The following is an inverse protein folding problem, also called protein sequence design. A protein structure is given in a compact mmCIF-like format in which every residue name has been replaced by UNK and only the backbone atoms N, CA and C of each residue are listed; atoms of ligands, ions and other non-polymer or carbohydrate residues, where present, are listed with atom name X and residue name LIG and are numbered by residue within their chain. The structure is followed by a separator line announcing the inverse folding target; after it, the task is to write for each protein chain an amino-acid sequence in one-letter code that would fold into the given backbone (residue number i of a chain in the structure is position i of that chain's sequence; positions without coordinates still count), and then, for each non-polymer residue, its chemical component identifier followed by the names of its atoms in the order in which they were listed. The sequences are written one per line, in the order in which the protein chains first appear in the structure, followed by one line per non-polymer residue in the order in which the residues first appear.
data_IF_158193337010
#
_entry.id   IF_158193337010
#
_cell.length_a   1.000
_cell.length_b   1.000
_cell.length_c   1.000
_cell.angle_alpha   90.00
_cell.angle_beta   90.00
_cell.angle_gamma   90.00
#
_symmetry.space_group_name_H-M   'P 1'
#
loop_
_entity.id
_entity.type
_entity.pdbx_description
1 polymer ?
#
# COMPACT_ATOMS: atom_id res chain seq x y z
N UNK A 1 -21.09 7.13 -18.87
CA UNK A 1 -20.03 8.64 -18.50
C UNK A 1 -20.44 9.58 -17.49
N UNK A 2 -21.79 9.64 -16.40
CA UNK A 2 -21.41 10.33 -15.41
C UNK A 2 -20.82 9.29 -14.78
N UNK A 3 -21.14 7.99 -14.12
CA UNK A 3 -20.24 7.62 -12.97
C UNK A 3 -18.61 6.89 -13.10
N UNK A 4 -18.35 7.52 -14.48
CA UNK A 4 -17.06 7.03 -15.15
C UNK A 4 -16.33 8.63 -14.66
N UNK A 5 -17.14 9.60 -14.68
CA UNK A 5 -16.60 11.19 -14.48
C UNK A 5 -16.89 11.31 -12.95
N UNK A 6 -17.65 10.51 -12.36
CA UNK A 6 -17.54 11.02 -11.08
C UNK A 6 -16.71 9.92 -9.87
N UNK A 7 -16.27 8.98 -10.90
CA UNK A 7 -15.17 7.99 -10.16
C UNK A 7 -13.73 8.67 -10.06
N UNK A 8 -13.47 9.46 -11.48
CA UNK A 8 -12.24 10.34 -11.74
C UNK A 8 -12.24 10.83 -10.91
N UNK A 9 -13.47 12.29 -10.97
CA UNK A 9 -13.65 12.94 -10.25
C UNK A 9 -13.13 12.92 -8.76
N UNK A 10 -13.90 12.09 -8.28
CA UNK A 10 -14.19 11.50 -6.59
C UNK A 10 -13.10 11.22 -5.93
N UNK A 11 -11.84 10.07 -6.65
CA UNK A 11 -10.84 9.59 -5.90
C UNK A 11 -9.45 10.43 -6.30
N UNK A 12 -8.85 10.37 -7.88
CA UNK A 12 -7.52 11.36 -8.06
C UNK A 12 -7.99 12.67 -7.92
N UNK A 13 -9.10 13.26 -8.68
CA UNK A 13 -9.20 14.45 -8.03
C UNK A 13 -9.09 14.89 -6.49
N UNK A 14 -9.37 13.89 -5.43
CA UNK A 14 -9.68 14.30 -4.11
C UNK A 14 -8.31 14.22 -3.94
N UNK A 15 -7.48 12.98 -3.90
CA UNK A 15 -5.97 13.09 -3.49
C UNK A 15 -5.02 14.36 -4.09
N UNK A 16 -5.17 14.56 -5.24
CA UNK A 16 -4.02 15.44 -6.07
C UNK A 16 -5.16 16.72 -5.48
N UNK A 17 -6.43 17.38 -5.31
CA UNK A 17 -6.78 18.34 -4.63
C UNK A 17 -6.46 18.85 -3.32
N UNK A 18 -6.61 17.90 -2.47
CA UNK A 18 -6.45 18.31 -0.99
C UNK A 18 -4.99 18.40 -1.24
N UNK A 19 -3.88 17.43 -1.97
CA UNK A 19 -2.50 17.77 -2.07
C UNK A 19 -2.10 19.41 -2.57
N UNK A 20 -2.95 19.82 -3.63
CA UNK A 20 -2.83 21.15 -4.17
C UNK A 20 -3.03 22.25 -3.25
N UNK A 21 -4.34 22.22 -2.77
CA UNK A 21 -5.01 22.94 -1.70
C UNK A 21 -4.33 23.08 -0.32
N UNK A 22 -3.84 21.96 0.21
CA UNK A 22 -2.78 21.83 1.02
C UNK A 22 -1.48 22.99 1.36
N UNK A 23 -0.75 22.73 -0.27
CA UNK A 23 0.37 23.08 -0.50
C UNK A 23 0.05 25.03 -0.55
N UNK A 24 -0.59 24.60 -1.35
CA UNK A 24 -1.24 26.33 -1.42
C UNK A 24 -1.18 26.82 -0.24
N UNK A 25 -1.74 26.56 0.33
CA UNK A 25 -2.33 26.77 1.64
C UNK A 25 -1.45 26.90 2.66
N UNK A 26 -0.11 26.31 2.83
CA UNK A 26 0.97 26.03 3.80
C UNK A 26 1.87 27.08 2.89
N UNK A 27 1.78 27.06 1.63
CA UNK A 27 2.53 27.92 1.36
C UNK A 27 2.30 29.71 1.48
N UNK A 28 0.83 29.94 1.53
CA UNK A 28 0.61 31.23 1.66
C UNK A 28 0.84 31.62 2.88
N UNK A 29 0.37 30.55 4.23
CA UNK A 29 -0.04 31.14 5.49
C UNK A 29 1.26 31.56 5.79
N UNK A 30 2.24 30.49 5.80
CA UNK A 30 4.03 30.31 6.23
C UNK A 30 4.41 31.66 5.98
N UNK A 31 4.34 32.28 6.78
CA UNK A 31 5.04 33.95 6.46
C UNK A 31 6.94 33.60 6.65
N UNK A 32 7.70 32.95 7.21
CA UNK A 32 8.87 32.70 6.90
C UNK A 32 9.19 31.13 6.21
N UNK A 33 9.75 31.92 5.07
CA UNK A 33 10.13 30.10 4.01
C UNK A 33 11.52 29.95 3.94
N UNK A 34 12.07 28.60 4.30
CA UNK A 34 13.29 28.62 3.99
C UNK A 34 13.76 28.67 2.59
N UNK A 35 14.87 29.50 2.02
CA UNK A 35 15.53 29.76 0.86
C UNK A 35 15.77 28.05 0.28
N UNK A 36 15.43 28.58 -1.24
CA UNK A 36 15.63 27.50 -2.09
C UNK A 36 16.62 26.65 -2.47
N UNK A 37 17.76 27.10 -1.99
CA UNK A 37 19.22 26.78 -1.57
C UNK A 37 19.24 25.67 -0.66
N UNK A 38 18.38 26.22 0.94
CA UNK A 38 18.47 25.21 1.73
C UNK A 38 17.53 23.71 1.57
N UNK A 39 16.54 23.95 0.41
CA UNK A 39 15.25 22.90 0.79
C UNK A 39 16.00 21.91 -0.93
N UNK A 40 16.71 22.73 -1.77
CA UNK A 40 17.26 21.83 -2.33
C UNK A 40 19.06 21.44 -2.56
N UNK A 41 19.20 22.29 -1.87
CA UNK A 41 20.58 22.53 -1.52
C UNK A 41 21.79 21.60 -0.66
N UNK A 42 20.80 20.92 0.71
CA UNK A 42 21.41 20.58 2.06
C UNK A 42 20.74 19.26 2.11
N UNK A 43 21.60 18.52 2.58
CA UNK A 43 20.97 17.48 3.03
C UNK A 43 21.44 17.12 4.44
N UNK A 44 20.69 17.12 5.24
CA UNK A 44 20.91 16.80 7.03
C UNK A 44 20.93 15.36 7.59
N UNK A 45 21.85 14.62 7.94
CA UNK A 45 21.61 13.66 8.71
C UNK A 45 21.42 13.66 10.13
N UNK A 46 19.53 13.14 10.04
CA UNK A 46 19.30 12.82 11.45
C UNK A 46 18.91 12.10 11.89
N UNK A 47 19.88 10.81 11.07
CA UNK A 47 19.80 9.12 11.49
C UNK A 47 20.97 8.64 12.19
N UNK A 48 22.06 9.67 12.56
CA UNK A 48 23.05 8.93 13.81
C UNK A 48 23.62 7.86 12.93
N UNK A 49 23.88 7.29 11.57
CA UNK A 49 24.43 6.22 10.89
C UNK A 49 25.61 6.57 10.71
N UNK A 50 26.19 8.06 10.84
CA UNK A 50 27.82 8.93 10.26
C UNK A 50 27.76 8.45 8.71
N UNK A 51 26.03 8.50 7.97
CA UNK A 51 26.67 8.71 6.71
C UNK A 51 24.87 9.38 6.01
N UNK A 52 25.48 10.19 5.88
CA UNK A 52 24.80 11.29 4.70
C UNK A 52 23.54 10.39 3.90
N UNK A 53 24.68 9.98 2.96
CA UNK A 53 24.24 9.08 1.95
C UNK A 53 23.31 7.75 2.30
N UNK A 54 23.21 6.99 3.98
CA UNK A 54 22.37 6.12 4.25
C UNK A 54 21.14 6.70 4.86
N UNK A 55 21.17 7.77 5.22
CA UNK A 55 20.39 8.78 5.47
C UNK A 55 19.26 8.99 4.67
N UNK A 56 19.74 9.30 4.11
CA UNK A 56 18.77 9.42 2.27
C UNK A 56 18.31 8.41 2.10
N UNK A 57 18.56 7.69 2.14
CA UNK A 57 18.24 5.78 2.19
C UNK A 57 17.14 5.68 3.02
N UNK A 58 17.36 5.96 4.63
CA UNK A 58 16.19 5.97 4.95
C UNK A 58 15.14 6.46 4.98
N UNK A 59 15.08 7.97 4.24
CA UNK A 59 14.20 8.86 4.05
C UNK A 59 13.04 8.11 3.48
N UNK A 60 13.55 6.92 2.08
CA UNK A 60 13.12 6.48 1.31
C UNK A 60 11.75 5.44 1.80
N UNK A 61 12.11 5.60 3.24
CA UNK A 61 10.36 4.67 3.69
C UNK A 61 9.34 5.53 3.62
N UNK A 62 9.54 6.74 3.59
CA UNK A 62 7.95 7.31 4.02
C UNK A 62 7.14 7.51 2.08
N UNK A 63 8.15 7.03 1.34
CA UNK A 63 8.13 7.45 -0.30
C UNK A 63 7.62 5.91 -1.11
N UNK A 64 8.32 4.76 -0.09
CA UNK A 64 7.84 3.25 -0.44
C UNK A 64 6.54 3.60 0.32
N UNK A 65 5.92 3.45 1.36
CA UNK A 65 4.61 3.69 1.59
C UNK A 65 3.58 4.50 0.63
N UNK A 66 3.88 5.57 0.13
CA UNK A 66 3.04 6.57 -0.58
C UNK A 66 2.96 5.89 -2.09
N UNK A 67 3.85 4.69 -2.64
CA UNK A 67 3.66 4.12 -3.49
C UNK A 67 3.59 2.78 -3.10
N UNK A 68 2.56 2.11 -2.84
CA UNK A 68 2.39 0.85 -2.38
C UNK A 68 0.58 0.47 -3.09
N UNK A 69 0.29 -0.49 -3.01
CA UNK A 69 -1.26 -1.05 -3.54
C UNK A 69 -1.56 -0.16 -4.82
N UNK A 70 -0.89 -0.24 -6.02
CA UNK A 70 -0.85 0.47 -7.13
C UNK A 70 -1.25 -0.73 -8.11
N UNK A 71 -1.47 -2.07 -7.41
CA UNK A 71 -2.02 -3.22 -8.20
C UNK A 71 -3.59 -3.21 -7.88
N UNK A 72 -4.03 -2.07 -6.80
CA UNK A 72 -5.46 -2.59 -6.62
C UNK A 72 -6.35 -2.22 -8.04
N UNK A 73 -5.61 -1.58 -9.07
CA UNK A 73 -6.84 -2.06 -10.31
C UNK A 73 -6.90 -3.44 -10.87
N UNK A 74 -6.12 -4.44 -10.57
CA UNK A 74 -6.08 -5.88 -11.02
C UNK A 74 -7.16 -6.75 -10.04
N UNK A 75 -7.28 -6.19 -9.21
CA UNK A 75 -8.26 -6.83 -8.21
C UNK A 75 -9.70 -6.77 -8.57
N UNK A 76 -9.58 -5.19 -9.35
CA UNK A 76 -10.96 -4.73 -10.24
C UNK A 76 -11.13 -5.23 -11.41
N UNK A 77 -10.72 -6.17 -11.99
CA UNK A 77 -10.39 -6.31 -13.37
C UNK A 77 -11.39 -7.01 -14.12
N UNK A 78 -12.35 -7.56 -13.28
CA UNK A 78 -13.56 -7.88 -14.06
C UNK A 78 -14.78 -6.72 -13.66
N UNK A 79 -14.55 -6.30 -13.62
CA UNK A 79 -15.33 -4.75 -13.03
C UNK A 79 -14.51 -3.18 -13.95
N UNK A 80 -14.03 -3.49 -14.89
CA UNK A 80 -12.85 -2.96 -15.68
C UNK A 80 -13.40 -3.03 -17.45
N UNK A 81 -14.10 -2.15 -18.23
CA UNK A 81 -14.46 -2.22 -19.32
C UNK A 81 -12.50 -2.19 -20.01
N UNK A 82 -12.31 -3.32 -20.59
CA UNK A 82 -11.54 -3.40 -21.55
C UNK A 82 -10.09 -3.41 -20.53
N UNK A 83 -10.43 -4.59 -19.89
CA UNK A 83 -9.26 -4.64 -18.84
C UNK A 83 -7.80 -4.94 -18.74
N UNK A 84 -7.51 -5.50 -20.23
CA UNK A 84 -6.39 -5.80 -20.85
C UNK A 84 -5.20 -4.61 -21.12
N UNK A 85 -6.04 -3.19 -21.62
CA UNK A 85 -5.72 -2.38 -21.65
C UNK A 85 -5.75 -0.97 -20.58
N UNK A 86 -7.32 -1.06 -19.93
CA UNK A 86 -7.41 -0.19 -18.94
C UNK A 86 -6.58 -0.23 -17.66
N UNK A 87 -6.70 -1.59 -17.25
CA UNK A 87 -5.87 -1.86 -15.96
C UNK A 87 -4.26 -1.43 -16.18
N UNK A 88 -3.31 -1.91 -16.72
CA UNK A 88 -2.19 -1.09 -17.12
C UNK A 88 -1.96 0.35 -17.09
N UNK A 89 -2.91 0.69 -18.01
CA UNK A 89 -2.96 2.09 -17.90
C UNK A 89 -3.48 3.06 -16.77
N UNK A 90 -4.10 2.61 -16.51
CA UNK A 90 -4.85 3.02 -14.86
C UNK A 90 -3.43 3.10 -13.59
N UNK A 91 -2.84 1.94 -13.91
CA UNK A 91 -1.17 1.99 -12.94
C UNK A 91 -0.69 3.00 -13.52
N UNK A 92 -0.18 2.60 -14.61
CA UNK A 92 0.65 4.28 -15.15
C UNK A 92 0.11 5.64 -14.94
N UNK A 93 -0.78 5.63 -14.87
CA UNK A 93 -1.60 7.45 -14.73
C UNK A 93 -1.70 7.76 -12.99
N UNK A 94 -1.48 6.57 -12.65
CA UNK A 94 -2.17 7.04 -10.88
C UNK A 94 -0.70 6.88 -10.51
N UNK A 95 -0.14 6.45 -10.79
CA UNK A 95 1.50 6.42 -10.47
C UNK A 95 2.61 7.91 -10.91
N UNK A 96 2.23 8.27 -11.99
CA UNK A 96 2.51 9.50 -12.69
C UNK A 96 1.91 10.96 -11.83
N UNK A 97 0.61 10.74 -11.57
CA UNK A 97 -0.06 11.59 -10.85
C UNK A 97 0.32 11.64 -9.52
N UNK A 98 0.60 10.94 -8.59
CA UNK A 98 0.79 10.84 -7.52
C UNK A 98 2.13 11.46 -7.43
N UNK A 99 3.01 10.76 -8.19
CA UNK A 99 4.42 11.18 -8.48
C UNK A 99 4.24 13.04 -8.39
N UNK A 100 3.63 13.59 -9.53
CA UNK A 100 3.74 15.17 -9.45
C UNK A 100 2.92 15.82 -8.50
N UNK A 101 1.90 15.25 -7.92
CA UNK A 101 1.03 15.87 -6.82
C UNK A 101 2.43 16.12 -5.46
N UNK A 102 2.21 14.45 -5.00
CA UNK A 102 3.50 13.95 -3.94
C UNK A 102 4.81 14.94 -4.03
N UNK A 103 5.39 14.91 -5.07
CA UNK A 103 6.69 15.71 -5.26
C UNK A 103 5.92 17.34 -4.87
N UNK A 104 5.23 18.12 -5.50
CA UNK A 104 4.88 19.29 -4.76
C UNK A 104 4.44 19.24 -3.61
N UNK A 105 3.82 18.40 -3.09
CA UNK A 105 3.05 18.54 -1.56
C UNK A 105 4.80 18.64 -0.56
N UNK A 106 5.79 17.67 -0.67
CA UNK A 106 7.45 17.75 -0.35
C UNK A 106 7.64 18.69 -0.75
N UNK A 107 7.78 19.60 -1.85
CA UNK A 107 8.71 20.36 -1.82
C UNK A 107 7.78 21.83 -1.08
N UNK A 108 6.85 21.90 -0.84
CA UNK A 108 6.03 22.76 0.11
C UNK A 108 6.29 22.67 1.16
N UNK A 109 6.42 21.34 1.84
CA UNK A 109 6.91 21.10 3.40
C UNK A 109 8.20 21.51 3.46
N UNK A 110 9.02 21.22 2.59
CA UNK A 110 10.63 21.41 2.94
C UNK A 110 10.52 22.91 2.91
N UNK A 111 9.99 23.93 1.88
CA UNK A 111 9.85 25.51 2.42
C UNK A 111 9.03 26.19 3.65
N UNK A 112 8.73 25.20 4.22
CA UNK A 112 7.57 25.53 5.23
C UNK A 112 7.63 24.69 6.65
N UNK A 113 9.35 24.27 6.74
CA UNK A 113 9.92 23.54 7.43
C UNK A 113 10.95 24.09 8.18
N UNK A 114 10.53 25.60 8.79
CA UNK A 114 11.46 26.19 9.17
C UNK A 114 12.33 25.88 10.33
N UNK A 115 11.75 25.58 11.34
CA UNK A 115 12.05 24.61 12.71
C UNK A 115 12.19 23.63 12.91
N UNK A 116 13.25 22.84 12.27
CA UNK A 116 13.17 21.56 12.08
C UNK A 116 13.60 20.46 13.27
N UNK A 117 14.07 21.28 14.19
CA UNK A 117 14.17 20.68 15.58
C UNK A 117 12.87 20.42 16.27
N UNK A 118 12.47 21.57 16.47
CA UNK A 118 11.17 22.01 16.82
C UNK A 118 9.61 20.50 15.98
N UNK A 119 10.17 20.91 14.76
CA UNK A 119 9.40 19.66 14.18
C UNK A 119 9.59 18.35 14.55
N UNK A 120 10.38 17.98 14.67
CA UNK A 120 11.23 16.51 15.23
C UNK A 120 11.30 15.90 17.06
N UNK A 121 11.08 17.13 17.44
CA UNK A 121 10.48 17.17 19.31
C UNK A 121 9.31 17.22 19.42
N UNK A 122 8.18 17.31 18.44
CA UNK A 122 6.88 17.79 18.62
C UNK A 122 6.42 16.87 19.03
N UNK A 123 5.08 17.33 20.64
CA UNK A 123 4.85 16.18 21.31
C UNK A 123 3.37 15.68 20.41
N UNK A 124 3.68 16.09 18.94
CA UNK A 124 2.21 15.80 18.63
C UNK A 124 2.76 14.18 17.81
N UNK A 125 4.00 13.97 17.87
CA UNK A 125 4.67 12.87 17.02
C UNK A 125 4.43 12.73 15.49
N UNK A 126 3.94 13.46 14.25
CA UNK A 126 3.74 13.89 13.12
C UNK A 126 4.22 15.59 12.83
N UNK A 127 5.36 15.40 12.44
CA UNK A 127 6.01 17.01 11.29
C UNK A 127 4.91 17.24 11.21
N UNK A 128 3.94 16.74 9.68
CA UNK A 128 3.27 17.32 9.19
C UNK A 128 2.22 18.15 9.72
N UNK A 129 1.57 17.74 10.75
CA UNK A 129 0.85 18.30 11.66
C UNK A 129 1.19 19.75 12.02
N UNK A 130 2.78 18.85 12.88
CA UNK A 130 2.90 20.72 13.31
C UNK A 130 3.19 21.57 12.21
N UNK A 131 3.58 21.55 11.09
CA UNK A 131 3.62 22.64 9.92
C UNK A 131 2.57 22.82 9.88
N UNK A 132 1.30 22.23 10.15
CA UNK A 132 0.08 22.87 9.95
C UNK A 132 -0.28 23.69 10.86
N UNK A 133 -0.07 23.29 12.16
CA UNK A 133 0.26 24.18 13.73
C UNK A 133 0.62 25.50 12.99
N UNK A 134 1.69 25.57 12.59
CA UNK A 134 2.56 27.01 12.52
C UNK A 134 2.31 27.44 11.78
N UNK A 135 1.78 27.14 10.24
CA UNK A 135 1.74 27.95 9.04
C UNK A 135 0.09 28.31 9.59
N UNK A 136 -1.04 27.61 10.40
CA UNK A 136 -2.52 28.25 10.47
C UNK A 136 -3.08 28.67 11.69
N UNK A 137 -2.14 28.23 12.53
CA UNK A 137 -2.82 27.82 13.72
C UNK A 137 -3.54 26.60 14.13
N UNK A 138 -4.02 27.12 15.25
CA UNK A 138 -4.88 26.07 15.66
C UNK A 138 -6.06 25.66 15.20
N UNK A 139 -7.06 26.32 14.47
CA UNK A 139 -7.92 26.35 13.75
C UNK A 139 -7.90 25.59 12.22
N UNK A 140 -7.00 26.40 11.47
CA UNK A 140 -7.11 26.43 10.17
C UNK A 140 -5.38 24.82 10.18
N UNK A 141 -5.16 24.55 11.55
CA UNK A 141 -4.27 23.04 11.58
C UNK A 141 -5.05 22.12 11.51
N UNK A 142 -5.96 22.10 12.17
CA UNK A 142 -7.55 21.22 12.18
C UNK A 142 -7.79 21.41 11.07
N UNK A 143 -8.60 22.32 10.49
CA UNK A 143 -9.04 22.31 9.19
C UNK A 143 -8.54 21.71 8.17
N UNK A 144 -7.02 21.84 8.06
CA UNK A 144 -6.29 21.43 7.18
C UNK A 144 -5.97 19.52 7.48
N UNK A 145 -5.95 19.08 9.16
CA UNK A 145 -6.26 17.75 9.17
C UNK A 145 -7.12 17.02 8.60
N UNK A 146 -8.00 17.76 9.05
CA UNK A 146 -9.98 16.86 8.46
C UNK A 146 -8.88 16.73 7.19
N UNK A 147 -8.95 17.41 6.27
CA UNK A 147 -8.95 16.91 4.91
C UNK A 147 -8.19 15.61 4.56
N UNK A 148 -6.69 15.71 5.40
CA UNK A 148 -5.97 14.21 5.45
C UNK A 148 -6.87 13.30 6.04
N UNK A 149 -7.66 13.22 7.28
CA UNK A 149 -7.84 12.21 7.45
C UNK A 149 -9.24 11.78 6.40
N UNK A 150 -9.80 12.95 5.61
CA UNK A 150 -10.77 12.41 5.04
C UNK A 150 -10.30 11.61 3.80
N UNK A 151 -9.08 11.89 3.49
CA UNK A 151 -8.31 11.15 2.64
C UNK A 151 -8.32 10.15 2.82
N UNK A 152 -8.01 9.94 3.83
CA UNK A 152 -7.19 8.18 4.64
C UNK A 152 -8.43 7.26 4.78
N UNK A 153 -9.62 7.84 5.38
CA UNK A 153 -11.05 6.86 5.18
C UNK A 153 -11.04 6.57 3.57
N UNK A 154 -11.43 7.44 2.80
CA UNK A 154 -11.64 6.83 1.50
C UNK A 154 -10.37 5.96 1.00
N UNK A 155 -9.07 6.01 1.22
CA UNK A 155 -8.11 5.20 1.33
C UNK A 155 -7.88 3.73 1.68
N UNK A 156 -8.60 3.93 2.83
CA UNK A 156 -9.01 2.72 3.83
C UNK A 156 -9.94 1.98 3.22
N UNK A 157 -11.24 2.91 2.96
CA UNK A 157 -12.27 1.76 2.25
C UNK A 157 -11.90 0.92 1.08
N UNK A 158 -11.01 1.63 0.20
CA UNK A 158 -10.27 0.96 -1.13
C UNK A 158 -9.14 -0.27 -0.86
N UNK A 159 -8.95 -0.31 0.20
CA UNK A 159 -7.60 -1.25 0.63
C UNK A 159 -9.07 -2.47 1.42
N UNK A 160 -9.89 -1.40 2.29
CA UNK A 160 -10.87 -3.12 2.52
C UNK A 160 -11.33 -4.26 1.65
N UNK A 161 -11.81 -3.22 0.57
CA UNK A 161 -12.56 -4.05 -0.76
C UNK A 161 -11.02 -4.96 -1.44
N UNK A 162 -10.25 -4.25 -1.75
CA UNK A 162 -9.03 -5.10 -2.00
C UNK A 162 -8.78 -6.62 -1.35
N UNK A 163 -8.59 -6.23 0.38
CA UNK A 163 -8.05 -7.43 1.25
C UNK A 163 -9.76 -8.45 1.43
N UNK A 164 -10.86 -7.77 0.70
CA UNK A 164 -11.92 -8.92 1.07
C UNK A 164 -11.88 -9.73 -0.35
N UNK A 165 -11.52 -8.85 -1.57
CA UNK A 165 -11.16 -9.55 -2.73
C UNK A 165 -10.51 -11.22 -2.67
N UNK A 166 -9.26 -10.41 -2.25
CA UNK A 166 -8.09 -11.36 -2.06
C UNK A 166 -8.65 -12.59 -1.16
N UNK A 167 -8.74 -11.92 -0.14
CA UNK A 167 -9.40 -13.30 1.49
C UNK A 167 -10.32 -14.11 0.41
N UNK A 168 -11.79 -13.34 -0.19
CA UNK A 168 -12.05 -14.29 -1.29
C UNK A 168 -11.72 -15.21 -1.68
N UNK A 169 -10.69 -14.75 -3.09
CA UNK A 169 -10.39 -15.50 -3.83
C UNK A 169 -9.76 -16.71 -3.20
N UNK A 170 -8.75 -16.44 -2.34
CA UNK A 170 -7.85 -17.68 -1.95
C UNK A 170 -8.52 -18.62 -1.07
N UNK A 171 -10.18 -17.91 -0.20
CA UNK A 171 -11.18 -18.94 0.20
C UNK A 171 -11.99 -19.80 -0.94
N UNK A 172 -11.70 -19.09 -1.96
CA UNK A 172 -12.25 -20.15 -3.15
C UNK A 172 -11.39 -21.48 -3.56
N UNK A 173 -10.31 -20.95 -3.70
CA UNK A 173 -9.02 -21.85 -3.99
C UNK A 173 -8.93 -22.83 -2.45
N UNK A 174 -9.83 -23.23 -1.76
CA UNK A 174 -9.75 -23.81 -0.14
C UNK A 174 -7.84 -23.52 0.52
N UNK A 175 -7.95 -22.15 0.30
CA UNK A 175 -6.55 -21.93 1.27
C UNK A 175 -6.69 -21.53 2.72
N UNK A 176 -7.53 -21.32 3.03
CA UNK A 176 -7.85 -20.43 4.31
C UNK A 176 -8.63 -21.76 5.23
N UNK A 177 -8.45 -22.00 6.54
CA UNK A 177 -9.62 -22.45 7.74
C UNK A 177 -10.46 -22.29 7.50
N UNK A 178 -11.45 -22.81 7.13
CA UNK A 178 -13.16 -22.58 7.26
C UNK A 178 -13.70 -21.79 5.89
N UNK A 179 -12.34 -21.91 4.89
CA UNK A 179 -12.95 -21.32 2.95
C UNK A 179 -14.18 -21.64 2.22
N UNK A 180 -15.41 -22.43 3.34
CA UNK A 180 -16.42 -23.28 2.93
C UNK A 180 -16.96 -22.07 3.51
N UNK A 181 -17.17 -21.11 4.39
CA UNK A 181 -17.67 -19.98 4.77
C UNK A 181 -17.52 -18.56 4.26
N UNK A 182 -16.16 -18.93 4.26
CA UNK A 182 -15.33 -17.36 4.04
C UNK A 182 -15.88 -17.28 2.05
N UNK A 183 -15.72 -18.48 1.20
CA UNK A 183 -16.42 -18.38 0.02
C UNK A 183 -17.48 -18.29 -0.27
N UNK A 184 -19.05 -17.90 0.76
CA UNK A 184 -20.29 -18.12 0.45
C UNK A 184 -20.67 -16.02 0.14
N UNK A 185 -21.02 -16.69 -0.97
CA UNK A 185 -21.56 -15.30 -1.34
C UNK A 185 -23.07 -14.35 -1.05
N UNK A 186 -23.67 -13.76 -0.50
CA UNK A 186 -24.69 -13.26 -0.28
C UNK A 186 -25.50 -13.26 -1.36
N UNK A 187 -26.86 -13.92 -1.67
CA UNK A 187 -27.73 -13.68 -2.88
C UNK A 187 -28.69 -12.29 -3.21
N UNK A 188 -28.14 -11.66 -2.55
CA UNK A 188 -29.13 -10.42 -2.75
C UNK A 188 -28.23 -9.33 -2.94
N UNK A 189 -27.01 -9.30 -2.62
CA UNK A 189 -26.17 -8.35 -2.56
C UNK A 189 -25.13 -8.58 -3.56
N UNK A 190 -24.62 -9.87 -4.12
CA UNK A 190 -23.59 -10.80 -4.82
C UNK A 190 -22.11 -10.07 -3.90
N UNK A 191 -22.14 -10.10 -3.00
CA UNK A 191 -21.08 -9.51 -2.14
C UNK A 191 -20.56 -11.00 -0.73
N UNK A 192 -18.97 -11.37 -0.66
CA UNK A 192 -18.86 -12.26 0.02
C UNK A 192 -19.18 -11.52 1.50
N UNK A 193 -20.21 -11.68 2.35
CA UNK A 193 -19.98 -10.86 3.78
C UNK A 193 -19.20 -11.59 4.76
N UNK A 194 -19.14 -12.82 4.81
CA UNK A 194 -18.34 -13.57 6.06
C UNK A 194 -16.82 -13.14 5.41
N UNK A 195 -16.30 -13.02 3.88
CA UNK A 195 -15.15 -12.80 3.84
C UNK A 195 -15.03 -11.02 4.30
N UNK A 196 -15.94 -10.22 4.38
CA UNK A 196 -15.27 -9.04 4.59
C UNK A 196 -15.55 -9.11 6.39
N UNK A 197 -16.10 -9.29 6.69
CA UNK A 197 -16.13 -9.58 8.59
C UNK A 197 -14.69 -9.76 9.02
N UNK A 198 -14.20 -10.94 8.47
CA UNK A 198 -13.12 -11.97 8.30
C UNK A 198 -11.92 -10.64 8.40
N UNK A 199 -11.68 -10.08 7.52
CA UNK A 199 -10.56 -8.98 6.97
C UNK A 199 -11.37 -7.98 8.07
N UNK A 200 -12.52 -7.36 8.77
CA UNK A 200 -12.60 -6.72 9.35
C UNK A 200 -11.94 -6.82 11.07
N UNK A 201 -12.56 -7.95 11.39
CA UNK A 201 -12.07 -8.89 12.96
C UNK A 201 -10.42 -8.95 12.77
N UNK A 202 -9.76 -9.46 11.92
CA UNK A 202 -8.25 -9.33 11.90
C UNK A 202 -7.23 -8.01 11.94
N UNK A 203 -8.13 -7.06 11.22
CA UNK A 203 -7.62 -5.56 11.58
C UNK A 203 -8.04 -5.22 12.87
N UNK A 204 -9.26 -5.46 12.92
CA UNK A 204 -9.52 -4.79 14.79
C UNK A 204 -8.23 -5.91 15.63
N UNK A 205 -8.19 -6.85 15.68
CA UNK A 205 -7.35 -7.45 16.48
C UNK A 205 -5.80 -7.25 15.94
N UNK A 206 -5.78 -6.93 15.07
CA UNK A 206 -4.11 -6.17 15.10
C UNK A 206 -3.96 -4.58 15.07
N UNK A 207 -5.24 -3.50 15.35
CA UNK A 207 -5.37 -2.44 16.07
C UNK A 207 -5.25 -2.71 17.25
N UNK A 208 -5.71 -3.98 18.25
CA UNK A 208 -5.69 -3.92 19.29
C UNK A 208 -4.60 -3.82 20.46
N UNK A 209 -3.27 -4.50 19.23
CA UNK A 209 -1.78 -4.79 19.95
C UNK A 209 -1.18 -3.41 19.94
N UNK A 210 -2.11 -2.35 19.21
CA UNK A 210 -1.70 -0.72 19.53
C UNK A 210 -1.84 -0.51 21.12
N UNK A 211 -3.03 -0.70 21.91
CA UNK A 211 -2.53 -0.46 23.08
C UNK A 211 -2.04 -1.22 24.26
N UNK A 212 -1.16 -2.33 23.31
CA UNK A 212 -0.06 -3.03 24.44
C UNK A 212 1.30 -2.53 24.42
N UNK A 213 1.50 -2.21 22.78
CA UNK A 213 2.79 -1.57 22.57
C UNK A 213 2.87 -0.71 21.39
N UNK A 214 3.41 0.60 21.54
CA UNK A 214 3.42 1.24 20.14
C UNK A 214 4.32 0.84 18.90
N UNK A 215 5.59 -0.32 19.96
CA UNK A 215 6.79 -0.73 19.33
C UNK A 215 6.35 -1.55 18.28
N UNK A 216 5.72 -2.89 18.78
CA UNK A 216 5.08 -4.06 18.06
C UNK A 216 4.50 -3.12 17.02
N UNK A 217 2.85 -2.38 16.83
CA UNK A 217 2.30 -1.92 15.96
C UNK A 217 3.43 -0.89 15.07
N UNK A 218 4.23 -0.15 15.36
CA UNK A 218 4.76 0.64 14.60
C UNK A 218 6.13 -0.60 13.71
N UNK A 219 6.15 -1.95 14.36
CA UNK A 219 7.12 -3.16 13.54
C UNK A 219 5.65 -3.62 12.42
N UNK A 220 4.22 -3.97 12.74
CA UNK A 220 3.51 -4.70 11.79
C UNK A 220 3.43 -3.59 10.89
N UNK A 221 3.43 -1.82 10.90
CA UNK A 221 2.73 -1.11 10.16
C UNK A 221 4.32 -1.01 9.10
N UNK A 222 5.65 -1.24 9.59
CA UNK A 222 6.55 -0.77 9.27
C UNK A 222 7.19 -2.26 8.00
N UNK A 223 6.24 -3.85 8.31
CA UNK A 223 6.30 -4.60 7.21
C UNK A 223 5.75 -4.87 6.35
N UNK A 224 4.68 -3.63 6.14
CA UNK A 224 3.70 -3.55 5.09
C UNK A 224 4.19 -3.38 4.11
N UNK A 225 4.76 -2.08 3.91
CA UNK A 225 5.38 -1.93 2.72
C UNK A 225 6.47 -2.47 1.76
N UNK A 226 7.38 -3.29 2.86
CA UNK A 226 8.66 -3.84 2.25
C UNK A 226 7.30 -5.56 1.90
N UNK A 227 6.76 -6.10 2.52
CA UNK A 227 5.55 -7.52 2.48
C UNK A 227 4.98 -7.42 1.04
N UNK A 228 4.13 -5.92 0.99
CA UNK A 228 3.73 -5.74 -0.32
C UNK A 228 4.96 -5.79 -1.71
N UNK A 229 6.13 -5.19 -1.31
CA UNK A 229 6.66 -5.24 -2.83
C UNK A 229 7.93 -6.60 -2.77
N UNK A 230 7.72 -7.34 -1.87
CA UNK A 230 7.92 -8.32 -1.96
C UNK A 230 7.03 -9.54 -2.42
N UNK A 231 5.98 -9.40 -2.28
CA UNK A 231 4.99 -9.95 -3.77
C UNK A 231 4.95 -9.57 -5.16
N UNK A 232 5.19 -8.36 -5.03
CA UNK A 232 5.38 -7.84 -6.20
C UNK A 232 6.66 -8.53 -7.41
N UNK A 233 7.80 -8.89 -6.37
CA UNK A 233 9.14 -9.62 -6.90
C UNK A 233 8.52 -10.71 -7.05
N UNK A 234 7.60 -11.32 -6.58
CA UNK A 234 7.66 -12.90 -6.38
C UNK A 234 6.58 -13.23 -7.64
N UNK A 235 6.06 -11.88 -8.16
CA UNK A 235 5.26 -12.65 -9.42
C UNK A 235 5.96 -11.70 -10.97
N UNK A 236 6.88 -10.81 -10.47
CA UNK A 236 7.93 -10.93 -11.29
C UNK A 236 9.01 -11.72 -11.64
N UNK A 237 9.71 -11.97 -10.55
CA UNK A 237 10.78 -12.91 -11.10
C UNK A 237 10.10 -14.53 -11.61
N UNK A 238 8.67 -14.71 -10.88
CA UNK A 238 7.85 -15.98 -11.67
C UNK A 238 7.91 -16.26 -12.92
N UNK A 239 7.58 -14.63 -13.46
CA UNK A 239 7.50 -14.43 -14.82
C UNK A 239 9.02 -14.52 -15.95
N UNK A 240 9.45 -14.07 -15.09
CA UNK A 240 11.09 -13.94 -15.50
C UNK A 240 11.64 -15.55 -15.64
N UNK A 241 11.65 -16.11 -14.47
CA UNK A 241 11.52 -17.55 -14.48
C UNK A 241 10.88 -18.42 -15.05
N UNK A 242 9.88 -18.64 -15.54
CA UNK A 242 8.73 -19.49 -16.38
C UNK A 242 8.53 -19.05 -17.87
N UNK A 243 9.55 -17.57 -18.30
CA UNK A 243 9.33 -17.13 -19.60
C UNK A 243 9.87 -17.64 -20.81
N UNK A 244 10.67 -19.06 -20.25
CA UNK A 244 11.15 -20.14 -21.40
C UNK A 244 10.25 -21.36 -21.21
N UNK A 245 9.72 -21.76 -20.75
CA UNK A 245 8.72 -22.67 -20.03
C UNK A 245 7.53 -22.93 -20.45
N UNK A 246 7.19 -21.03 -20.22
CA UNK A 246 5.46 -21.64 -20.25
C UNK A 246 5.18 -19.45 -21.10
N UNK A 247 5.82 -19.23 -22.25
CA UNK A 247 5.05 -18.40 -23.02
C UNK A 247 4.12 -17.66 -22.74
N UNK A 248 3.71 -16.69 -21.93
CA UNK A 248 2.75 -16.29 -22.07
C UNK A 248 2.34 -15.45 -22.98
N UNK A 249 1.31 -15.26 -23.75
CA UNK A 249 0.62 -14.67 -25.32
C UNK A 249 0.40 -13.13 -24.89
N UNK A 250 1.36 -12.48 -25.47
CA UNK A 250 1.37 -10.96 -25.67
C UNK A 250 0.25 -10.61 -25.52
N UNK A 251 -0.54 -9.70 -24.34
CA UNK A 251 -1.51 -8.69 -24.47
C UNK A 251 -1.73 -7.25 -25.28
N UNK A 252 -2.70 -6.59 -25.51
CA UNK A 252 -2.64 -5.64 -26.05
C UNK A 252 -1.69 -4.39 -25.96
N UNK A 253 -1.43 -4.40 -24.25
CA UNK A 253 -0.48 -4.11 -23.80
C UNK A 253 0.69 -4.81 -23.85
N UNK A 254 2.01 -4.54 -23.91
CA UNK A 254 2.96 -4.69 -24.03
C UNK A 254 4.33 -3.57 -23.81
N UNK A 255 5.13 -3.98 -22.93
CA UNK A 255 6.73 -3.35 -23.31
C UNK A 255 7.28 -3.51 -24.23
N UNK A 256 7.14 -4.56 -25.31
CA UNK A 256 7.66 -4.87 -26.20
C UNK A 256 8.94 -5.52 -26.11
N UNK A 257 10.52 -4.93 -26.15
CA UNK A 257 11.73 -5.30 -26.00
C UNK A 257 12.26 -4.90 -24.46
N UNK A 258 11.53 -3.77 -24.11
CA UNK A 258 12.09 -3.13 -22.68
C UNK A 258 11.19 -4.21 -21.21
N UNK A 259 10.54 -4.99 -21.63
CA UNK A 259 10.44 -5.62 -20.49
C UNK A 259 10.90 -6.60 -19.42
N UNK A 260 12.06 -6.92 -20.17
CA UNK A 260 12.89 -8.14 -19.49
C UNK A 260 14.14 -7.04 -18.98
N UNK A 261 15.05 -5.85 -19.63
CA UNK A 261 15.08 -5.17 -18.44
C UNK A 261 14.85 -3.76 -17.47
N UNK A 262 13.39 -4.10 -17.66
CA UNK A 262 12.55 -3.37 -16.82
C UNK A 262 12.04 -3.87 -15.79
N UNK A 263 11.71 -5.46 -15.97
CA UNK A 263 11.80 -6.39 -14.83
C UNK A 263 12.75 -6.62 -14.39
N UNK A 264 14.28 -7.07 -14.54
CA UNK A 264 15.28 -6.89 -14.24
C UNK A 264 15.82 -6.16 -12.95
N UNK A 265 15.22 -4.56 -13.58
CA UNK A 265 15.71 -3.39 -12.63
C UNK A 265 14.83 -3.45 -11.33
N UNK A 266 13.25 -3.64 -11.77
CA UNK A 266 12.37 -3.65 -10.57
C UNK A 266 12.70 -4.53 -9.88
N UNK A 267 13.23 -5.57 -9.90
CA UNK A 267 13.61 -6.81 -8.94
C UNK A 267 14.61 -6.60 -7.91
N UNK A 268 15.73 -5.87 -9.11
CA UNK A 268 16.94 -5.62 -7.88
C UNK A 268 16.90 -4.00 -6.81
N UNK A 269 16.09 -2.99 -8.05
CA UNK A 269 15.87 -1.72 -6.89
C UNK A 269 14.67 -2.36 -5.84
N UNK A 270 13.53 -2.98 -6.28
CA UNK A 270 13.28 -3.64 -5.16
C UNK A 270 13.34 -4.02 -3.69
N UNK A 271 14.15 -5.55 -3.85
CA UNK A 271 15.32 -5.85 -3.19
C UNK A 271 16.00 -5.12 -2.23
N UNK A 272 16.79 -4.26 -3.38
CA UNK A 272 17.60 -3.44 -2.62
C UNK A 272 16.79 -2.65 -1.68
N UNK A 273 15.74 -1.85 -2.14
CA UNK A 273 15.03 -1.01 -0.97
C UNK A 273 14.56 -1.40 0.24
N UNK A 274 13.95 -2.92 0.02
CA UNK A 274 13.44 -3.67 1.01
C UNK A 274 14.24 -4.11 1.91
N UNK A 275 15.79 -4.33 1.72
CA UNK A 275 16.79 -4.53 2.71
C UNK A 275 17.26 -3.08 3.21
N UNK A 276 17.17 -1.92 2.65
CA UNK A 276 17.17 -0.62 3.31
C UNK A 276 16.09 -0.28 4.37
N UNK A 277 15.01 -0.56 4.08
CA UNK A 277 13.47 -0.48 4.81
C UNK A 277 13.55 -1.36 6.36
N UNK A 278 14.37 -2.57 6.56
CA UNK A 278 14.67 -3.08 7.66
C UNK A 278 15.32 -2.47 8.12
N UNK A 279 16.29 -1.63 8.08
CA UNK A 279 17.35 -1.17 9.02
C UNK A 279 16.52 0.00 10.27
N UNK A 280 17.10 0.13 10.97
CA UNK A 280 16.32 0.70 12.00
C UNK A 280 16.68 2.74 11.25
N UNK A 281 15.58 3.50 11.70
CA UNK A 281 15.52 4.84 11.18
C UNK A 281 16.87 5.59 11.91
N UNK A 282 16.78 5.48 13.36
CA UNK A 282 17.83 6.04 14.12
C UNK A 282 19.26 5.24 14.62
N UNK A 283 20.22 5.52 14.87
CA UNK A 283 21.11 4.90 15.62
C UNK A 283 21.47 5.89 16.42
N UNK A 284 22.41 5.37 17.77
CA UNK A 284 22.18 3.97 18.12
C UNK A 284 21.32 3.55 18.36
N UNK A 285 21.58 1.88 17.52
CA UNK A 285 19.83 1.31 17.65
C UNK A 285 19.53 0.65 19.18
N UNK A 286 18.52 0.90 19.69
CA UNK A 286 18.12 0.51 21.17
C UNK A 286 17.29 -0.17 20.97
N UNK A 287 16.61 -1.01 22.39
CA UNK A 287 15.46 -1.91 21.75
C UNK A 287 14.22 -0.80 21.59
N UNK A 288 14.20 0.15 21.96
CA UNK A 288 13.00 1.30 21.12
C UNK A 288 12.82 1.41 20.04
N UNK A 289 14.45 1.60 19.29
CA UNK A 289 13.81 2.24 18.30
C UNK A 289 14.73 1.10 16.97
N UNK A 290 14.56 -0.35 17.49
CA UNK A 290 14.69 -0.55 16.61
C UNK A 290 13.62 -1.44 15.39
N UNK A 291 13.63 -1.40 14.37
CA UNK A 291 12.79 -1.76 13.29
C UNK A 291 12.34 -3.60 13.48
N UNK A 292 11.42 -3.84 14.14
CA UNK A 292 10.93 -5.05 14.50
C UNK A 292 9.84 -5.36 13.34
N UNK A 293 9.80 -4.88 12.16
CA UNK A 293 9.20 -5.67 10.66
C UNK A 293 10.57 -6.32 10.21
N UNK A 294 11.62 -7.05 10.29
CA UNK A 294 12.40 -7.97 9.85
C UNK A 294 12.19 -9.13 10.80
N UNK A 295 11.58 -9.41 11.93
CA UNK A 295 10.84 -10.20 12.77
C UNK A 295 9.80 -10.74 12.34
N UNK A 296 9.08 -9.54 12.90
CA UNK A 296 7.95 -10.07 11.93
C UNK A 296 7.82 -10.39 10.90
N UNK A 297 8.79 -10.39 9.75
CA UNK A 297 8.62 -10.74 8.21
C UNK A 297 8.93 -12.06 8.40
N UNK A 298 9.57 -12.19 8.99
CA UNK A 298 10.39 -14.19 9.41
C UNK A 298 9.43 -14.97 9.86
N UNK A 299 8.62 -14.19 10.83
CA UNK A 299 7.43 -14.59 11.97
C UNK A 299 6.16 -15.33 10.53
N UNK A 300 6.11 -13.96 9.84
CA UNK A 300 5.00 -14.23 8.92
C UNK A 300 5.59 -15.64 7.81
N UNK A 301 6.25 -15.77 6.96
CA UNK A 301 7.08 -16.17 6.03
C UNK A 301 7.00 -17.67 6.66
N UNK A 302 8.05 -17.84 7.83
CA UNK A 302 7.51 -19.03 8.47
C UNK A 302 5.87 -19.55 8.90
N UNK A 303 5.58 -18.98 9.61
CA UNK A 303 4.07 -19.56 9.54
C UNK A 303 3.35 -19.84 8.19
N UNK A 304 3.18 -19.07 6.94
CA UNK A 304 2.94 -19.14 5.90
C UNK A 304 3.30 -20.24 5.04
N UNK A 305 4.81 -20.87 5.43
CA UNK A 305 5.70 -21.65 4.60
C UNK A 305 5.44 -23.16 5.52
N UNK A 306 5.13 -23.15 6.90
CA UNK A 306 4.30 -24.04 7.63
C UNK A 306 3.24 -24.39 7.37
N UNK A 307 2.39 -23.68 6.92
CA UNK A 307 0.58 -23.83 6.66
C UNK A 307 0.61 -24.53 5.49
N UNK A 308 1.88 -24.55 4.54
CA UNK A 308 1.97 -24.42 3.04
C UNK A 308 2.01 -25.92 3.21
N UNK A 309 2.98 -26.34 3.81
CA UNK A 309 3.64 -27.65 4.01
C UNK A 309 2.47 -28.55 5.09
N UNK A 310 1.58 -28.09 5.93
CA UNK A 310 0.91 -29.07 6.86
C UNK A 310 -0.25 -29.65 6.19
N UNK A 311 -0.94 -28.53 5.26
CA UNK A 311 -1.94 -29.28 4.72
C UNK A 311 -2.45 -28.38 3.30
N UNK A 312 -2.51 -27.05 3.66
CA UNK A 312 -3.05 -26.42 2.21
C UNK A 312 -2.14 -26.42 0.70
N UNK A 313 -1.12 -27.39 0.68
CA UNK A 313 -0.63 -27.67 0.12
C UNK A 313 -1.42 -28.96 -1.03
N UNK A 314 -2.25 -29.76 -0.54
CA UNK A 314 -2.87 -30.63 -0.20
C UNK A 314 -4.55 -30.35 -0.85
N UNK A 315 -4.86 -29.06 0.01
CA UNK A 315 -6.24 -28.58 -0.60
C UNK A 315 -6.15 -27.76 -1.71
N UNK A 316 -5.30 -26.88 -1.74
CA UNK A 316 -5.11 -25.62 -2.90
C UNK A 316 -5.19 -26.46 -4.07
N UNK A 317 -6.32 -26.12 -5.16
CA UNK A 317 -6.12 -26.30 -6.15
C UNK A 317 -6.20 -25.05 -6.95
N UNK A 318 -5.28 -24.97 -8.09
CA UNK A 318 -5.09 -23.55 -8.82
C UNK A 318 -6.24 -22.74 -9.14
N UNK A 319 -6.25 -21.61 -9.64
CA UNK A 319 -7.36 -21.01 -10.15
C UNK A 319 -8.76 -21.48 -10.64
N UNK A 320 -9.57 -21.83 -9.72
CA UNK A 320 -11.31 -22.92 -10.25
C UNK A 320 -11.91 -21.73 -11.09
N UNK A 321 -11.37 -22.23 -12.24
CA UNK A 321 -12.80 -21.18 -13.34
C UNK A 321 -14.13 -21.60 -12.69
N UNK A 322 -15.31 -20.15 -13.32
CA UNK A 322 -16.05 -20.61 -12.66
C UNK A 322 -16.85 -22.05 -13.34
N UNK A 323 -16.72 -22.22 -14.19
CA UNK A 323 -17.31 -24.16 -14.68
C UNK A 323 -17.28 -24.82 -13.99
N UNK A 324 -16.37 -24.89 -12.78
CA UNK A 324 -16.60 -26.03 -11.94
C UNK A 324 -16.76 -25.79 -10.17
N UNK A 325 -17.40 -24.68 -10.40
CA UNK A 325 -18.18 -24.45 -9.10
C UNK A 325 -19.74 -24.92 -9.14
N UNK A 326 -20.27 -25.01 -10.40
CA UNK A 326 -21.70 -25.15 -10.68
C UNK A 326 -22.52 -26.62 -10.34
N UNK A 327 -21.10 -27.40 -10.15
CA UNK A 327 -21.26 -28.86 -9.95
C UNK A 327 -21.33 -29.60 -8.70
N UNK A 328 -20.69 -28.29 -7.97
CA UNK A 328 -21.27 -29.23 -6.23
C UNK A 328 -22.63 -28.32 -5.58
N UNK A 329 -22.75 -27.18 -5.83
CA UNK A 329 -23.49 -26.58 -5.21
C UNK A 329 -25.40 -26.82 -5.91
N UNK A 330 -25.22 -27.65 -7.43
CA UNK A 330 -26.24 -27.81 -8.02
C UNK A 330 -26.99 -29.19 -7.42
N UNK A 331 -25.95 -30.16 -7.14
CA UNK A 331 -26.36 -31.66 -5.90
C UNK A 331 -26.99 -30.57 -4.96
N UNK A 332 -26.95 -29.69 -4.16
CA UNK A 332 -27.82 -30.09 -3.00
C UNK A 332 -29.27 -29.36 -3.25
N UNK A 333 -29.49 -29.32 -4.28
CA UNK A 333 -30.93 -28.74 -4.83
C UNK A 333 -31.76 -29.52 -5.20
N UNK A 334 -33.30 -30.41 -4.55
CA UNK A 334 -33.92 -31.12 -4.61
C UNK A 334 -34.80 -30.65 -6.01
N UNK A 335 -34.70 -31.98 -6.92
CA UNK A 335 -35.40 -31.12 -8.54
C UNK A 335 -36.52 -30.19 -8.52
N UNK A 336 -36.97 -29.29 -9.21
CA UNK A 336 -37.98 -28.44 -9.10
C UNK A 336 -39.31 -29.37 -9.90
N UNK A 337 -39.91 -29.92 -9.19
CA UNK A 337 -41.45 -30.20 -9.17
C UNK A 337 -42.38 -29.74 -10.32
#
# INVERSE_FOLDING_TARGET
MAAWLVGWTNFLGQTAGVAVAISITILILTEDKLPASEVFGKVIDGSGWNSTGFSYLIGYLSIAWSFTDYDATAHLSEELHNAAISGPVAIAQSLVITWVFGLLLNISYGFCATDREALLSSPLGNPATQIFLNAAGRRGGIALWFWVVLVQIFTGATAMLSDTRTAFALARDDLFPGSKMLRKMNHNTNTPLYSVWFVVIICCLLNLIALGSAQTINGIFGITAPACDLSYIAVIAGRLYYDRERPIAKGPFSLGKFQKPINYIACIWTVFLTVVLFFPPTYPVTAENMNYAVAISVAIFLFATAWWFLGANKRYIGPRNDEHMDDEDLRGRPAPA
#
